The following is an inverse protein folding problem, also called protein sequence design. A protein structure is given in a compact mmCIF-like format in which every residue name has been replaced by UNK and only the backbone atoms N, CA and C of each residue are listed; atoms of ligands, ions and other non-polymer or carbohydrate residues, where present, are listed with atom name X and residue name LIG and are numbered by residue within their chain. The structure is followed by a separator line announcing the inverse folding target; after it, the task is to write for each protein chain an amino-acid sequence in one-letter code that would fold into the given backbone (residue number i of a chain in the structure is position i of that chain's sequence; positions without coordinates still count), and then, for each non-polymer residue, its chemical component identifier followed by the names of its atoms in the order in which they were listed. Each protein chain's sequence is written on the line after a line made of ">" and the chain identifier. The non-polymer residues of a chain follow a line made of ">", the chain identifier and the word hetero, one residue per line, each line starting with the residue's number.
data_IF_229346278382
#
_entry.id   IF_229346278382
#
_cell.length_a   1.000
_cell.length_b   1.000
_cell.length_c   1.000
_cell.angle_alpha   90.00
_cell.angle_beta   90.00
_cell.angle_gamma   90.00
#
_symmetry.space_group_name_H-M   'P 1'
#
loop_
_entity.id
_entity.type
_entity.pdbx_description
1 polymer ?
#
# COMPACT_ATOMS: atom_id res chain seq x y z
N UNK A 1 -19.55 29.84 10.85
CA UNK A 1 -19.68 29.96 9.76
C UNK A 1 -21.42 30.65 8.70
N UNK A 2 -22.00 31.35 8.79
CA UNK A 2 -23.06 31.27 8.24
C UNK A 2 -23.19 31.04 7.01
N UNK A 3 -22.06 30.63 6.50
CA UNK A 3 -22.54 30.63 4.42
C UNK A 3 -22.42 29.29 4.40
N UNK A 4 -21.58 28.29 5.30
CA UNK A 4 -21.83 27.03 5.36
C UNK A 4 -22.94 26.43 5.85
N UNK A 5 -23.84 27.10 7.03
CA UNK A 5 -24.85 26.80 7.46
C UNK A 5 -26.05 27.44 6.34
N UNK A 6 -25.74 28.37 5.75
CA UNK A 6 -26.62 28.18 4.33
C UNK A 6 -26.48 27.51 2.92
N UNK A 7 -25.04 27.27 2.50
CA UNK A 7 -24.81 25.97 1.97
C UNK A 7 -25.95 24.74 2.31
N UNK A 8 -25.57 24.14 3.66
CA UNK A 8 -25.92 22.97 4.06
C UNK A 8 -27.61 22.92 4.17
N UNK A 9 -28.46 24.33 4.39
CA UNK A 9 -29.75 24.19 4.47
C UNK A 9 -29.71 23.94 2.87
N UNK A 10 -29.69 24.47 1.75
CA UNK A 10 -29.40 24.22 0.28
C UNK A 10 -29.54 23.13 -0.24
N UNK A 11 -28.55 21.88 0.57
CA UNK A 11 -28.35 20.38 0.50
C UNK A 11 -29.16 19.61 1.06
N UNK A 12 -29.81 19.94 2.34
CA UNK A 12 -31.10 19.54 2.93
C UNK A 12 -32.60 19.63 1.85
N UNK A 13 -32.19 21.09 1.52
CA UNK A 13 -33.88 21.52 0.37
C UNK A 13 -33.75 20.34 -1.05
N UNK A 14 -32.22 20.49 -1.49
CA UNK A 14 -31.99 19.28 -2.90
C UNK A 14 -32.29 18.34 -2.23
N UNK A 15 -31.53 17.90 -1.42
CA UNK A 15 -32.05 16.47 -0.41
C UNK A 15 -33.57 16.04 -1.11
N UNK A 16 -34.43 16.61 -0.59
CA UNK A 16 -35.94 16.39 -0.31
C UNK A 16 -36.19 16.65 -1.41
N UNK A 17 -35.89 17.84 -2.52
CA UNK A 17 -36.48 17.69 -4.00
C UNK A 17 -36.36 16.93 -4.93
N UNK A 18 -35.07 16.25 -5.08
CA UNK A 18 -34.50 14.70 -5.97
C UNK A 18 -34.83 13.38 -4.90
N UNK A 19 -35.34 13.53 -3.66
CA UNK A 19 -35.96 12.19 -2.73
C UNK A 19 -34.90 11.78 -2.79
N UNK A 20 -33.70 12.08 -2.56
CA UNK A 20 -32.46 11.34 -1.61
C UNK A 20 -31.80 11.68 -0.02
N UNK A 21 -31.98 10.89 0.66
CA UNK A 21 -31.67 10.94 1.72
C UNK A 21 -30.41 11.62 1.99
N UNK A 22 -29.90 12.51 2.92
CA UNK A 22 -28.95 14.02 3.36
C UNK A 22 -28.58 13.33 4.71
N UNK A 23 -27.36 13.14 4.62
CA UNK A 23 -26.73 12.69 6.17
C UNK A 23 -25.56 14.17 6.43
N UNK A 24 -25.52 13.89 8.05
CA UNK A 24 -24.75 14.66 8.61
C UNK A 24 -23.56 13.97 9.00
N UNK A 25 -21.88 14.41 7.91
CA UNK A 25 -20.63 13.79 8.12
C UNK A 25 -19.71 14.89 9.48
N UNK A 26 -18.96 14.30 9.70
CA UNK A 26 -17.93 14.93 10.84
C UNK A 26 -16.41 15.41 10.14
N UNK A 27 -16.59 14.82 8.77
CA UNK A 27 -14.81 14.66 8.64
C UNK A 27 -13.58 14.97 9.32
N UNK A 28 -13.41 13.92 9.82
CA UNK A 28 -12.66 13.68 11.76
C UNK A 28 -11.39 13.46 10.85
N UNK A 29 -10.36 14.17 11.38
CA UNK A 29 -9.06 14.25 10.98
C UNK A 29 -8.03 14.06 12.85
N UNK A 30 -8.55 14.27 13.49
CA UNK A 30 -8.65 13.76 15.16
C UNK A 30 -9.41 13.46 16.17
N UNK A 31 -8.30 12.88 17.24
CA UNK A 31 -10.19 12.25 18.24
C UNK A 31 -10.53 13.60 18.99
N UNK A 32 -9.22 14.17 20.08
CA UNK A 32 -9.71 15.09 20.78
C UNK A 32 -9.48 16.46 20.03
N UNK A 33 -10.35 17.51 20.75
CA UNK A 33 -10.36 19.03 20.54
C UNK A 33 -8.71 19.00 20.30
N UNK A 34 -7.98 19.16 21.45
CA UNK A 34 -6.78 19.65 21.64
C UNK A 34 -5.61 18.65 20.74
N UNK A 35 -6.29 17.45 19.99
CA UNK A 35 -5.04 17.20 19.14
C UNK A 35 -5.03 17.84 17.93
N UNK A 36 -5.84 18.83 17.60
CA UNK A 36 -5.60 19.71 16.38
C UNK A 36 -4.37 20.43 16.36
N UNK A 37 -3.19 20.09 17.67
CA UNK A 37 -1.67 21.09 17.51
C UNK A 37 -0.60 20.14 16.81
N UNK A 38 -1.43 18.54 16.79
CA UNK A 38 -0.35 17.90 16.15
C UNK A 38 -0.85 17.45 14.60
N UNK A 39 -1.95 18.24 14.23
CA UNK A 39 -2.51 18.34 12.62
C UNK A 39 -1.13 19.32 11.90
N UNK A 40 -1.42 20.04 13.13
CA UNK A 40 -0.61 21.97 12.44
C UNK A 40 0.76 21.02 12.44
N UNK A 41 1.44 20.94 13.64
CA UNK A 41 2.71 20.44 13.19
C UNK A 41 3.26 19.60 11.85
N UNK A 42 1.96 18.85 11.51
CA UNK A 42 2.64 18.16 10.81
C UNK A 42 2.20 18.81 9.12
N UNK A 43 1.24 19.27 9.10
CA UNK A 43 0.90 20.65 7.97
C UNK A 43 2.00 21.32 7.43
N UNK A 44 2.46 21.83 8.68
CA UNK A 44 3.66 23.03 8.64
C UNK A 44 4.95 22.25 8.41
N UNK A 45 5.19 20.96 8.33
CA UNK A 45 6.33 20.41 8.43
C UNK A 45 6.24 19.83 6.68
N UNK A 46 4.77 19.75 6.23
CA UNK A 46 4.92 19.30 4.81
C UNK A 46 4.52 21.09 4.05
N UNK A 47 4.70 21.83 4.48
CA UNK A 47 4.53 22.92 3.86
C UNK A 47 3.65 24.06 3.61
N UNK A 48 1.98 23.84 4.33
CA UNK A 48 1.35 24.24 4.41
C UNK A 48 0.95 25.42 4.54
N UNK A 49 0.94 26.80 3.95
CA UNK A 49 0.90 28.06 4.66
C UNK A 49 -0.45 28.31 5.63
N UNK A 50 -1.40 27.31 5.18
CA UNK A 50 -2.54 27.78 5.97
C UNK A 50 -2.69 26.45 7.16
N UNK A 51 -1.31 25.97 7.50
CA UNK A 51 -1.25 25.30 8.83
C UNK A 51 -1.87 25.82 10.10
N UNK A 52 -2.04 27.01 10.09
CA UNK A 52 -2.47 27.66 11.82
C UNK A 52 -3.89 27.87 11.48
N UNK A 53 -4.33 28.02 10.44
CA UNK A 53 -5.82 27.63 10.73
C UNK A 53 -6.67 26.86 10.29
N UNK A 54 -7.09 25.78 11.40
CA UNK A 54 -7.07 25.20 11.59
C UNK A 54 -8.66 24.98 11.63
N UNK A 55 -9.90 24.04 11.09
CA UNK A 55 -11.20 23.87 10.96
C UNK A 55 -11.44 22.75 12.42
N UNK A 56 -12.28 22.83 13.00
CA UNK A 56 -12.16 21.60 14.50
C UNK A 56 -13.20 20.64 14.26
N UNK A 57 -11.80 19.47 13.31
CA UNK A 57 -11.93 18.39 13.26
C UNK A 57 -11.85 16.99 13.61
N UNK A 58 -12.71 17.30 14.63
CA UNK A 58 -12.38 16.23 16.13
C UNK A 58 -13.63 15.13 16.18
N UNK A 59 -13.81 14.21 16.08
CA UNK A 59 -14.58 12.85 16.74
C UNK A 59 -15.37 13.50 17.12
N UNK A 60 -16.86 13.87 16.98
CA UNK A 60 -17.64 14.63 17.59
C UNK A 60 -18.38 13.56 18.32
N UNK A 61 -19.10 13.23 19.02
CA UNK A 61 -20.79 12.42 19.57
C UNK A 61 -21.82 12.77 18.79
N UNK A 62 -22.78 11.55 19.08
CA UNK A 62 -24.03 11.62 18.22
C UNK A 62 -24.61 13.32 19.15
N UNK A 63 -24.34 13.35 20.12
CA UNK A 63 -24.95 14.78 20.97
C UNK A 63 -24.26 15.79 20.12
N UNK A 64 -23.50 16.00 20.31
CA UNK A 64 -22.56 16.83 19.47
C UNK A 64 -22.45 16.94 18.40
N UNK A 65 -22.63 16.60 17.71
CA UNK A 65 -23.48 16.32 15.87
C UNK A 65 -24.87 17.07 16.39
N UNK A 66 -25.70 16.35 16.73
CA UNK A 66 -27.19 17.31 17.03
C UNK A 66 -27.06 18.69 16.94
N UNK A 67 -26.06 18.96 17.87
CA UNK A 67 -25.92 20.47 18.44
C UNK A 67 -25.46 21.36 17.37
N UNK A 68 -24.25 20.58 16.91
CA UNK A 68 -24.20 21.26 15.28
C UNK A 68 -24.59 21.32 14.26
N UNK A 69 -25.75 20.62 14.25
CA UNK A 69 -26.51 20.76 13.36
C UNK A 69 -28.37 21.35 13.74
N UNK A 70 -28.32 21.89 15.13
CA UNK A 70 -29.58 22.50 15.56
C UNK A 70 -29.96 23.77 14.82
N UNK A 71 -29.21 24.60 14.28
CA UNK A 71 -29.56 25.38 12.70
C UNK A 71 -31.37 24.87 12.27
N UNK A 72 -31.17 23.67 11.53
CA UNK A 72 -31.99 22.98 10.91
C UNK A 72 -33.24 22.69 11.36
N UNK A 73 -33.06 22.63 12.75
CA UNK A 73 -34.63 22.74 13.52
C UNK A 73 -34.34 21.33 14.10
N UNK A 74 -34.85 20.51 15.66
CA UNK A 74 -34.86 19.05 16.10
C UNK A 74 -34.99 18.37 15.06
N UNK A 75 -35.79 18.06 14.76
CA UNK A 75 -36.85 16.98 13.86
C UNK A 75 -35.49 16.77 12.33
N UNK A 76 -35.06 17.46 11.85
CA UNK A 76 -34.76 17.87 10.56
C UNK A 76 -32.86 17.63 11.25
N UNK A 77 -32.33 17.58 12.32
CA UNK A 77 -31.12 17.44 12.90
C UNK A 77 -31.32 15.89 13.25
N UNK A 78 -32.31 15.73 13.84
CA UNK A 78 -32.18 13.84 14.06
C UNK A 78 -32.80 13.45 12.98
N UNK A 79 -32.79 13.59 11.42
CA UNK A 79 -33.43 13.17 10.24
C UNK A 79 -31.95 12.47 10.14
N UNK A 80 -31.06 13.95 9.64
CA UNK A 80 -29.41 14.09 9.00
C UNK A 80 -28.38 13.36 9.38
N UNK A 81 -28.93 13.43 11.60
CA UNK A 81 -27.73 12.61 12.10
C UNK A 81 -27.86 11.47 12.57
N UNK A 82 -29.20 10.98 12.76
CA UNK A 82 -29.24 9.81 13.60
C UNK A 82 -29.95 8.82 12.11
N UNK A 83 -31.30 9.10 11.61
CA UNK A 83 -31.94 8.65 10.98
C UNK A 83 -31.91 7.96 9.60
N UNK A 84 -31.06 8.80 8.80
CA UNK A 84 -30.50 9.12 7.21
C UNK A 84 -28.74 8.10 7.64
N UNK A 85 -28.32 8.27 8.33
CA UNK A 85 -26.96 7.52 8.57
C UNK A 85 -27.08 6.39 8.97
N UNK A 86 -28.24 6.19 9.82
CA UNK A 86 -28.41 4.38 9.82
C UNK A 86 -29.15 3.72 8.72
N UNK A 87 -29.71 4.61 7.93
CA UNK A 87 -30.61 4.53 7.14
C UNK A 87 -29.34 3.62 5.81
N UNK A 88 -28.38 4.55 5.75
CA UNK A 88 -27.14 4.80 4.52
C UNK A 88 -26.99 3.26 5.07
N UNK A 89 -26.09 3.05 6.61
CA UNK A 89 -25.72 1.91 6.86
C UNK A 89 -26.48 0.40 6.81
N UNK A 90 -27.79 0.23 6.73
CA UNK A 90 -28.48 -0.38 6.88
C UNK A 90 -29.14 -0.67 5.19
N UNK A 91 -28.71 0.31 4.13
CA UNK A 91 -28.72 -0.13 2.52
C UNK A 91 -27.10 -1.26 2.45
N UNK A 92 -26.46 -0.70 2.93
CA UNK A 92 -24.64 -1.49 2.85
C UNK A 92 -25.03 -3.38 3.10
N UNK A 93 -24.37 -3.69 1.88
CA UNK A 93 -24.21 -4.84 1.87
C UNK A 93 -22.86 -5.63 2.46
N UNK A 94 -22.33 -6.84 3.06
CA UNK A 94 -21.86 -7.40 3.42
C UNK A 94 -21.05 -7.62 2.14
N UNK A 95 -19.92 -7.16 2.12
CA UNK A 95 -19.18 -7.72 0.74
C UNK A 95 -17.29 -7.97 1.30
N UNK A 96 -16.80 -8.69 0.29
CA UNK A 96 -15.56 -8.72 0.23
C UNK A 96 -14.77 -7.95 -0.50
N UNK A 97 -13.97 -6.98 -0.61
CA UNK A 97 -13.59 -5.90 -1.65
C UNK A 97 -12.71 -6.55 -2.26
N UNK A 98 -11.84 -7.53 -1.61
CA UNK A 98 -10.49 -8.05 -2.65
C UNK A 98 -10.83 -9.54 -2.22
N UNK A 99 -10.79 -10.14 -3.73
CA UNK A 99 -11.11 -12.00 -3.88
C UNK A 99 -9.84 -12.41 -2.69
N UNK A 100 -10.57 -13.32 -2.21
CA UNK A 100 -9.88 -13.87 -1.53
C UNK A 100 -9.16 -14.98 -1.64
N UNK A 101 -8.58 -14.98 -2.87
CA UNK A 101 -7.80 -15.91 -3.77
C UNK A 101 -6.60 -15.06 -4.37
N UNK A 102 -5.70 -15.55 -4.56
CA UNK A 102 -4.36 -14.95 -5.04
C UNK A 102 -4.57 -15.13 -6.20
N UNK A 103 -4.15 -14.36 -7.21
CA UNK A 103 -4.38 -14.50 -9.02
C UNK A 103 -3.03 -13.97 -9.31
N UNK A 104 -1.79 -14.75 -9.26
CA UNK A 104 -0.65 -14.21 -9.68
C UNK A 104 -0.78 -14.44 -11.27
N UNK A 105 0.20 -13.65 -11.98
CA UNK A 105 -0.01 -13.85 -13.62
C UNK A 105 0.63 -15.24 -13.97
N UNK A 106 0.48 -15.55 -15.24
CA UNK A 106 0.98 -16.90 -15.27
C UNK A 106 1.85 -16.42 -16.83
N UNK A 107 2.99 -17.35 -16.48
CA UNK A 107 4.37 -17.00 -17.16
C UNK A 107 4.46 -18.50 -17.41
N UNK A 108 4.71 -19.13 -18.89
CA UNK A 108 4.59 -20.58 -19.65
C UNK A 108 6.07 -20.75 -18.71
N UNK A 109 6.68 -21.97 -18.24
CA UNK A 109 8.26 -22.33 -17.73
C UNK A 109 8.42 -21.08 -16.68
N UNK A 110 8.07 -20.82 -15.88
CA UNK A 110 8.57 -19.67 -15.11
C UNK A 110 9.58 -20.10 -13.92
N UNK A 111 9.02 -21.20 -13.43
CA UNK A 111 10.15 -22.15 -12.74
C UNK A 111 10.92 -22.60 -13.40
N UNK A 112 11.53 -23.25 -14.39
CA UNK A 112 12.65 -23.75 -15.46
C UNK A 112 13.41 -22.76 -15.84
N UNK A 113 12.87 -21.05 -16.56
CA UNK A 113 13.30 -20.44 -16.94
C UNK A 113 14.21 -19.59 -15.17
N UNK A 114 13.64 -19.33 -14.02
CA UNK A 114 13.99 -19.04 -13.40
C UNK A 114 15.11 -19.73 -12.93
N UNK A 115 15.74 -21.06 -12.72
CA UNK A 115 16.38 -22.22 -12.17
C UNK A 115 17.64 -22.22 -13.49
N UNK A 116 17.34 -21.80 -14.36
CA UNK A 116 18.22 -21.79 -15.58
C UNK A 116 19.39 -19.98 -15.68
N UNK A 117 18.40 -19.00 -15.39
CA UNK A 117 18.86 -17.42 -15.10
C UNK A 117 20.07 -17.72 -14.10
N UNK A 118 19.55 -18.35 -12.62
CA UNK A 118 20.19 -18.22 -11.31
C UNK A 118 21.30 -19.41 -11.43
N UNK A 119 21.33 -20.68 -12.38
CA UNK A 119 22.05 -21.38 -12.35
C UNK A 119 23.48 -20.88 -13.42
N UNK A 120 22.89 -20.37 -14.68
CA UNK A 120 23.82 -20.02 -15.16
C UNK A 120 24.35 -18.96 -14.75
N UNK A 121 24.07 -17.64 -14.23
CA UNK A 121 25.01 -16.50 -13.39
C UNK A 121 25.88 -17.50 -12.30
N UNK A 122 25.17 -18.14 -11.22
CA UNK A 122 26.05 -18.87 -10.61
C UNK A 122 27.39 -19.30 -10.64
N UNK A 123 26.93 -20.03 -11.94
CA UNK A 123 28.76 -21.21 -13.01
C UNK A 123 29.46 -20.06 -12.91
N UNK A 124 28.82 -19.15 -13.82
CA UNK A 124 29.66 -17.67 -13.96
C UNK A 124 30.17 -17.15 -13.35
N UNK A 125 29.86 -16.98 -11.96
CA UNK A 125 30.23 -15.96 -10.88
C UNK A 125 31.50 -16.92 -10.16
N UNK A 126 30.52 -18.63 -9.80
CA UNK A 126 31.56 -19.40 -9.25
C UNK A 126 32.32 -20.60 -9.10
N UNK A 127 31.98 -20.65 -10.60
CA UNK A 127 33.00 -21.70 -11.78
C UNK A 127 31.66 -23.12 -11.32
N UNK A 128 32.54 -24.17 -12.24
CA UNK A 128 31.68 -25.32 -12.29
C UNK A 128 33.22 -26.49 -11.84
N UNK A 129 32.64 -27.51 -10.57
CA UNK A 129 31.00 -27.23 -9.70
C UNK A 129 30.92 -26.22 -9.23
N UNK A 130 29.91 -26.10 -8.35
CA UNK A 130 29.59 -24.58 -7.68
C UNK A 130 29.90 -25.23 -6.29
N UNK A 131 30.60 -23.82 -5.79
CA UNK A 131 30.70 -24.12 -3.74
C UNK A 131 29.69 -24.76 -3.68
N UNK A 132 29.31 -25.62 -2.46
CA UNK A 132 28.44 -26.58 -1.91
C UNK A 132 27.36 -25.37 -1.02
N UNK A 133 28.32 -24.37 -0.01
CA UNK A 133 27.41 -23.54 0.23
C UNK A 133 26.36 -22.29 -0.98
N UNK A 134 27.23 -22.61 -1.97
CA UNK A 134 26.53 -21.64 -2.96
C UNK A 134 25.18 -22.48 -3.24
N UNK A 135 25.76 -23.45 -3.80
CA UNK A 135 24.47 -24.74 -4.21
C UNK A 135 23.22 -25.19 -3.28
N UNK A 136 23.63 -25.02 -1.75
CA UNK A 136 23.11 -25.45 -1.02
C UNK A 136 22.12 -24.03 -0.77
N UNK A 137 22.27 -23.13 -0.68
CA UNK A 137 21.94 -22.05 -0.75
C UNK A 137 20.62 -21.56 -1.40
N UNK A 138 21.12 -21.76 -3.10
CA UNK A 138 20.68 -21.74 -3.93
C UNK A 138 19.53 -22.72 -4.43
N UNK A 139 19.56 -23.84 -4.07
CA UNK A 139 18.12 -24.95 -4.28
C UNK A 139 17.48 -24.98 -3.36
N UNK A 140 17.85 -24.44 -1.57
CA UNK A 140 16.97 -23.96 -0.39
C UNK A 140 15.41 -22.98 -1.26
N UNK A 141 16.79 -21.80 -1.62
CA UNK A 141 15.67 -20.68 -1.93
C UNK A 141 14.89 -21.12 -3.55
N UNK A 142 15.42 -21.86 -4.16
CA UNK A 142 14.91 -21.40 -5.46
C UNK A 142 13.41 -22.78 -5.08
N UNK A 143 13.74 -23.65 -4.44
CA UNK A 143 12.65 -25.10 -3.64
C UNK A 143 11.99 -24.15 -3.46
N UNK A 144 11.66 -23.27 -2.26
CA UNK A 144 10.63 -22.53 -1.39
C UNK A 144 9.88 -21.17 -2.45
N UNK A 145 11.00 -20.91 -3.32
CA UNK A 145 10.13 -20.15 -4.10
C UNK A 145 9.12 -20.49 -5.36
N UNK A 146 9.41 -21.94 -5.65
CA UNK A 146 9.21 -22.85 -6.99
C UNK A 146 8.22 -23.27 -6.29
N UNK A 147 7.93 -23.59 -5.34
CA UNK A 147 6.64 -24.75 -4.32
C UNK A 147 5.61 -23.85 -4.09
N UNK A 148 5.75 -22.73 -3.66
CA UNK A 148 4.78 -21.57 -3.28
C UNK A 148 4.34 -20.84 -4.09
N UNK A 149 4.93 -21.33 -5.58
CA UNK A 149 3.96 -20.64 -6.93
C UNK A 149 4.38 -18.91 -6.78
N UNK A 150 5.85 -18.68 -6.61
CA UNK A 150 6.65 -17.50 -6.48
C UNK A 150 7.30 -16.72 -7.95
N UNK A 151 7.60 -18.23 -8.73
CA UNK A 151 8.98 -18.13 -9.89
C UNK A 151 8.21 -17.11 -10.51
N UNK A 152 7.15 -17.00 -10.94
CA UNK A 152 6.50 -16.25 -12.06
C UNK A 152 6.94 -14.44 -11.23
N UNK A 153 6.46 -13.90 -10.30
CA UNK A 153 7.23 -13.14 -9.33
C UNK A 153 8.46 -12.25 -9.61
N UNK A 154 8.95 -13.13 -9.48
CA UNK A 154 11.00 -13.37 -9.74
C UNK A 154 11.19 -12.81 -11.29
N UNK A 155 10.42 -13.83 -11.80
CA UNK A 155 10.98 -13.35 -13.67
C UNK A 155 10.55 -11.64 -13.85
N UNK A 156 9.20 -11.57 -13.56
CA UNK A 156 8.96 -10.07 -13.30
C UNK A 156 9.58 -9.06 -12.88
N UNK A 157 9.87 -9.21 -11.84
CA UNK A 157 11.18 -8.47 -10.82
C UNK A 157 12.48 -8.42 -11.52
N UNK A 158 12.61 -9.69 -12.49
CA UNK A 158 14.11 -9.54 -13.32
C UNK A 158 13.85 -8.93 -14.38
N UNK A 159 12.89 -9.24 -15.24
CA UNK A 159 12.64 -8.39 -16.47
C UNK A 159 12.83 -7.20 -16.46
N UNK A 160 11.65 -6.34 -15.11
CA UNK A 160 11.47 -4.71 -14.85
C UNK A 160 13.11 -4.32 -14.59
N UNK A 161 13.82 -4.99 -13.65
CA UNK A 161 15.21 -4.29 -13.52
C UNK A 161 16.01 -4.38 -14.41
N UNK A 162 15.95 -5.56 -15.45
CA UNK A 162 16.85 -5.25 -16.84
C UNK A 162 16.53 -4.69 -17.56
N UNK A 163 15.28 -4.08 -17.70
CA UNK A 163 14.80 -3.20 -18.73
C UNK A 163 15.26 -1.36 -18.07
N UNK A 164 14.39 -1.41 -16.69
CA UNK A 164 15.42 -0.05 -16.04
C UNK A 164 16.76 0.13 -16.68
N UNK A 165 17.48 -0.95 -16.33
CA UNK A 165 18.88 -0.61 -16.18
C UNK A 165 19.61 -0.53 -17.82
N UNK A 166 18.66 -1.40 -19.05
CA UNK A 166 19.64 -1.21 -20.22
C UNK A 166 18.69 0.05 -20.98
N UNK A 167 17.48 0.86 -19.70
CA UNK A 167 17.25 2.25 -20.22
C UNK A 167 18.07 3.27 -19.57
N UNK A 168 18.84 3.29 -18.83
CA UNK A 168 20.11 3.86 -18.32
C UNK A 168 19.68 4.05 -17.17
N UNK A 169 18.84 3.65 -16.15
CA UNK A 169 17.77 4.02 -14.77
C UNK A 169 18.76 2.83 -14.11
N UNK A 170 19.28 3.13 -12.62
CA UNK A 170 19.27 2.31 -11.60
C UNK A 170 18.47 1.78 -10.57
N UNK A 171 18.30 0.84 -10.00
CA UNK A 171 17.27 0.06 -10.06
C UNK A 171 18.33 -0.42 -8.46
N UNK A 172 17.80 0.21 -7.22
CA UNK A 172 18.27 -0.14 -6.26
C UNK A 172 17.78 -1.21 -5.06
N UNK A 173 18.20 -2.25 -4.50
CA UNK A 173 17.47 -3.00 -3.78
C UNK A 173 16.46 -2.26 -2.44
N UNK A 174 15.48 -2.66 -2.28
CA UNK A 174 14.48 -2.35 -0.94
C UNK A 174 13.89 -3.24 -0.22
N UNK A 175 14.17 -3.16 1.22
CA UNK A 175 13.79 -4.39 1.78
C UNK A 175 14.50 -5.18 2.04
N UNK A 176 13.46 -6.64 1.99
CA UNK A 176 14.26 -7.81 2.54
C UNK A 176 14.83 -8.63 1.05
N UNK A 177 14.38 -8.14 -0.19
CA UNK A 177 15.01 -8.69 -1.49
C UNK A 177 16.34 -8.71 -1.17
N UNK A 178 17.54 -8.06 -0.90
CA UNK A 178 18.93 -7.88 -0.08
C UNK A 178 19.40 -9.18 0.50
N UNK A 179 18.47 -10.24 1.09
CA UNK A 179 18.32 -10.88 1.60
C UNK A 179 18.33 -12.34 1.15
N UNK A 180 17.69 -12.13 -0.26
CA UNK A 180 17.59 -13.51 -1.25
C UNK A 180 18.62 -14.04 -2.18
N UNK A 181 19.48 -14.91 -2.12
CA UNK A 181 20.15 -15.07 -3.05
C UNK A 181 19.83 -15.46 -4.44
N UNK A 182 18.92 -15.85 -4.64
CA UNK A 182 17.99 -16.29 -6.22
C UNK A 182 17.84 -14.81 -6.76
N UNK A 183 17.62 -14.08 -5.60
CA UNK A 183 17.34 -12.41 -6.19
C UNK A 183 18.69 -11.64 -6.94
N UNK A 184 19.62 -12.20 -6.34
CA UNK A 184 21.14 -11.88 -6.87
C UNK A 184 21.87 -12.42 -8.30
N UNK A 185 21.25 -13.69 -7.76
CA UNK A 185 21.63 -14.76 -9.41
C UNK A 185 20.96 -14.67 -10.18
N UNK A 186 19.32 -14.35 -9.74
CA UNK A 186 18.43 -13.69 -11.12
C UNK A 186 18.59 -12.00 -11.89
N UNK A 187 19.75 -11.47 -10.98
CA UNK A 187 19.58 -10.39 -11.09
C UNK A 187 19.31 -9.16 -11.12
N UNK A 188 18.34 -9.16 -10.09
CA UNK A 188 16.99 -8.10 -9.50
C UNK A 188 17.41 -7.28 -8.46
N UNK A 189 19.10 -8.05 -7.67
CA UNK A 189 19.53 -7.23 -7.16
C UNK A 189 21.29 -7.74 -7.18
N UNK A 190 21.86 -6.12 -6.61
CA UNK A 190 23.41 -6.45 -6.93
C UNK A 190 23.54 -6.72 -5.40
N UNK A 191 22.81 -6.85 -3.74
CA UNK A 191 23.55 -7.69 -2.92
C UNK A 191 23.67 -9.17 -2.97
N UNK A 192 24.55 -9.50 -2.54
CA UNK A 192 25.51 -10.49 -2.21
C UNK A 192 24.97 -11.08 -0.90
N UNK A 193 23.53 -11.73 -0.48
CA UNK A 193 23.38 -12.32 1.24
C UNK A 193 24.84 -13.35 1.52
N UNK A 194 25.15 -13.76 0.98
CA UNK A 194 25.79 -14.93 1.62
C UNK A 194 26.81 -13.86 2.45
N UNK A 195 27.91 -14.85 3.38
CA UNK A 195 28.98 -14.63 4.71
C UNK A 195 29.84 -13.45 3.56
N UNK A 196 30.54 -12.34 4.06
CA UNK A 196 31.63 -11.84 3.31
C UNK A 196 32.57 -12.95 3.10
N UNK A 197 33.16 -12.48 1.69
CA UNK A 197 34.56 -13.72 1.15
C UNK A 197 35.03 -12.99 -0.32
N UNK A 198 36.12 -13.50 -0.71
CA UNK A 198 36.55 -12.83 -1.65
C UNK A 198 36.39 -14.06 -2.52
N UNK A 199 36.27 -13.63 -4.42
CA UNK A 199 36.08 -14.36 -5.07
C UNK A 199 37.25 -13.66 -6.19
N UNK A 200 38.23 -15.11 -6.64
CA UNK A 200 38.94 -14.44 -7.62
C UNK A 200 38.19 -14.74 -8.86
N UNK A 201 38.17 -13.70 -9.75
CA UNK A 201 37.60 -13.40 -11.16
C UNK A 201 37.69 -14.56 -12.56
N UNK A 202 39.22 -15.26 -12.19
CA UNK A 202 39.86 -15.99 -13.10
C UNK A 202 39.43 -17.22 -12.70
N UNK A 203 40.26 -17.33 -11.29
CA UNK A 203 40.04 -19.32 -11.03
C UNK A 203 38.76 -19.74 -10.11
N UNK A 204 38.07 -18.57 -9.75
CA UNK A 204 37.04 -18.99 -8.88
C UNK A 204 36.58 -18.99 -7.83
N UNK A 205 38.32 -19.31 -7.18
CA UNK A 205 38.53 -19.53 -5.79
C UNK A 205 38.07 -18.64 -4.68
#
# INVERSE_FOLDING_TARGET
>A
NDDLIEINKKIVRLGEEFHKPVVATCDVHFLDPDDEIYRRIIMTGQGFKDADDQAPLYLRTTEEMLKEFEYLGSAKAEEVVITNTNLIADMCERISPVRPDKCPPVIENSDQMLRDICYNKAHKMYGDPLPEIVQERLERELNSIISNGYAVMYIIAQKLVWKSNEDGYLVGSRGSVGSSFVATMSGITEVNPLHAHYLCKHCKY
#
